data_IF_029295753894
#
_entry.id   IF_029295753894
#
_cell.length_a   1.000
_cell.length_b   1.000
_cell.length_c   1.000
_cell.angle_alpha   90.00
_cell.angle_beta   90.00
_cell.angle_gamma   90.00
#
_symmetry.space_group_name_H-M   'P 1'
#
loop_
_entity.id
_entity.type
_entity.pdbx_description
1 polymer ?
#
# COMPACT_ATOMS: atom_id res chain seq x y z
N UNK A 1 22.26 -8.18 4.21
CA UNK A 1 21.00 -8.37 3.37
C UNK A 1 20.45 -7.45 4.45
N UNK A 2 19.50 -6.01 4.07
CA UNK A 2 18.97 -5.41 5.22
C UNK A 2 17.44 -5.93 4.48
N UNK A 3 16.43 -6.28 5.65
CA UNK A 3 14.98 -7.21 5.36
C UNK A 3 14.27 -6.21 5.29
N UNK A 4 13.97 -4.89 6.05
CA UNK A 4 13.79 -3.97 6.11
C UNK A 4 13.32 -3.04 4.56
N UNK A 5 14.70 -3.25 4.49
CA UNK A 5 14.90 -2.64 2.54
C UNK A 5 14.48 -3.42 1.64
N UNK A 6 14.50 -4.75 1.70
CA UNK A 6 13.57 -5.61 0.83
C UNK A 6 12.33 -5.50 1.10
N UNK A 7 11.51 -5.05 2.19
CA UNK A 7 10.60 -5.15 2.76
C UNK A 7 9.60 -3.63 1.85
N UNK A 8 10.47 -2.62 2.23
CA UNK A 8 10.28 -1.50 1.71
C UNK A 8 10.07 -1.71 0.55
N UNK A 9 11.21 -2.28 -0.69
CA UNK A 9 11.02 -2.57 -1.87
C UNK A 9 10.14 -3.22 -2.09
N UNK A 10 9.66 -4.03 -1.82
CA UNK A 10 8.50 -4.72 -1.93
C UNK A 10 7.08 -3.99 -2.12
N UNK A 11 6.87 -3.04 -0.93
CA UNK A 11 5.99 -2.30 -0.80
C UNK A 11 5.67 -1.20 -2.27
N UNK A 12 7.01 -1.15 -2.34
CA UNK A 12 6.95 0.26 -3.21
C UNK A 12 6.44 -0.39 -4.18
N UNK A 13 7.06 -1.36 -5.37
CA UNK A 13 6.84 -2.30 -6.41
C UNK A 13 4.98 -2.48 -6.34
N UNK A 14 4.96 -2.68 -4.87
CA UNK A 14 3.68 -3.12 -5.02
C UNK A 14 2.34 -1.75 -5.41
N UNK A 15 3.14 -0.78 -4.51
CA UNK A 15 2.16 0.92 -4.89
C UNK A 15 2.22 1.05 -6.78
N UNK A 16 3.42 1.11 -6.99
CA UNK A 16 3.61 1.39 -8.27
C UNK A 16 2.56 0.45 -9.09
N UNK A 17 2.22 -0.78 -8.99
CA UNK A 17 1.59 -1.38 -9.43
C UNK A 17 0.14 -1.09 -9.67
N UNK A 18 -0.17 -0.55 -8.64
CA UNK A 18 -1.62 -0.14 -7.52
C UNK A 18 -1.96 0.90 -8.34
N UNK A 19 -0.64 2.29 -8.21
CA UNK A 19 -0.94 3.27 -8.89
C UNK A 19 -1.42 3.22 -10.56
N UNK A 20 -0.35 2.56 -11.16
CA UNK A 20 -0.88 2.17 -12.82
C UNK A 20 -2.15 1.79 -12.83
N UNK A 21 -2.61 0.53 -12.13
CA UNK A 21 -3.85 0.38 -11.83
C UNK A 21 -4.89 1.44 -12.17
N UNK A 22 -4.88 2.17 -10.77
CA UNK A 22 -5.71 3.21 -10.50
C UNK A 22 -6.02 4.20 -12.09
N UNK A 23 -4.54 4.78 -12.08
CA UNK A 23 -4.29 5.44 -13.57
C UNK A 23 -4.81 4.97 -15.05
N UNK A 24 -4.99 4.07 -15.04
CA UNK A 24 -5.79 3.07 -16.20
C UNK A 24 -7.22 3.11 -15.35
N UNK A 25 -7.67 2.71 -14.62
CA UNK A 25 -9.40 2.97 -14.11
C UNK A 25 -10.12 4.80 -14.42
N UNK A 26 -9.19 5.44 -14.10
CA UNK A 26 -9.65 6.50 -14.50
C UNK A 26 -9.57 7.21 -15.85
N UNK A 27 -9.38 6.21 -16.53
CA UNK A 27 -8.92 6.63 -18.47
C UNK A 27 -7.51 7.08 -18.54
N UNK A 28 -7.01 7.30 -17.39
CA UNK A 28 -5.30 7.76 -18.01
C UNK A 28 -4.63 7.10 -18.20
N UNK A 29 -3.16 7.73 -18.51
CA UNK A 29 -2.31 6.79 -18.65
C UNK A 29 -1.15 7.48 -18.11
N UNK A 30 0.18 6.28 -17.73
CA UNK A 30 1.09 6.86 -17.00
C UNK A 30 2.01 8.28 -17.51
N UNK A 31 2.43 8.25 -18.38
CA UNK A 31 2.84 9.28 -19.43
C UNK A 31 1.73 10.94 -19.28
N UNK A 32 0.60 10.80 -19.10
CA UNK A 32 -0.04 11.97 -18.60
C UNK A 32 0.18 12.67 -17.72
N UNK A 33 1.10 12.68 -17.07
CA UNK A 33 1.20 13.01 -15.61
C UNK A 33 3.34 13.10 -15.45
N UNK A 34 3.57 14.18 -14.74
CA UNK A 34 4.94 13.82 -14.56
C UNK A 34 5.43 13.55 -13.53
N UNK A 35 7.08 13.34 -13.25
CA UNK A 35 7.60 12.69 -12.27
C UNK A 35 7.22 12.74 -11.13
N UNK A 36 6.59 13.67 -10.40
CA UNK A 36 6.75 14.56 -9.37
C UNK A 36 5.19 13.98 -8.95
N UNK A 37 4.43 14.03 -10.01
CA UNK A 37 2.81 13.81 -9.90
C UNK A 37 2.60 12.25 -9.41
N UNK A 38 3.97 11.71 -10.50
CA UNK A 38 3.60 10.07 -10.36
C UNK A 38 3.94 9.52 -8.71
N UNK A 39 5.25 10.53 -8.23
CA UNK A 39 5.19 10.12 -6.97
C UNK A 39 4.30 10.23 -5.90
N UNK A 40 3.69 11.31 -5.87
CA UNK A 40 2.70 11.58 -5.16
C UNK A 40 1.59 10.38 -4.93
N UNK A 41 1.04 10.12 -6.35
CA UNK A 41 0.06 9.01 -6.53
C UNK A 41 1.02 7.77 -6.06
N UNK A 42 2.16 7.27 -6.46
CA UNK A 42 2.92 5.89 -5.67
C UNK A 42 2.81 5.96 -4.55
N UNK A 43 3.67 6.97 -3.72
CA UNK A 43 3.71 7.53 -2.16
C UNK A 43 1.82 7.38 -1.74
N UNK A 44 0.83 7.90 -2.18
CA UNK A 44 -0.36 7.51 -1.74
C UNK A 44 -0.79 6.09 -1.59
N UNK A 45 -0.37 5.21 -2.54
CA UNK A 45 -0.68 3.46 -2.41
C UNK A 45 0.43 2.63 -1.63
N UNK A 46 1.59 3.66 -0.86
CA UNK A 46 2.62 3.27 -0.62
C UNK A 46 1.89 3.13 1.01
N UNK A 47 0.57 4.52 1.30
CA UNK A 47 0.22 4.72 2.55
C UNK A 47 -0.29 4.32 2.72
N UNK A 48 -1.51 3.47 1.87
CA UNK A 48 -2.71 2.80 1.45
C UNK A 48 -2.35 1.40 2.00
N UNK A 49 -1.38 0.85 1.44
CA UNK A 49 -0.72 -0.57 2.08
C UNK A 49 -0.25 -0.53 2.93
N UNK A 50 0.57 0.24 3.52
CA UNK A 50 1.09 0.00 5.01
C UNK A 50 0.20 0.76 6.57
N UNK A 51 -1.13 1.25 5.95
CA UNK A 51 -2.39 1.50 6.80
C UNK A 51 -2.78 0.50 7.05
N UNK A 52 -3.58 -0.27 6.07
CA UNK A 52 -3.91 -1.70 5.52
C UNK A 52 -3.49 -2.79 6.24
N UNK A 53 -1.88 -2.62 6.14
CA UNK A 53 -0.95 -3.90 6.86
C UNK A 53 -1.09 -3.69 8.23
N UNK A 54 -1.23 -2.63 9.02
CA UNK A 54 -1.15 -2.05 10.32
C UNK A 54 -2.27 -2.16 10.68
N UNK A 55 -3.88 -2.45 10.27
CA UNK A 55 -5.24 -2.22 10.61
C UNK A 55 -5.19 -3.77 10.47
N UNK A 56 -4.86 -4.79 9.52
CA UNK A 56 -5.18 -5.89 9.87
C UNK A 56 -3.99 -6.71 10.86
N UNK A 57 -2.53 -5.94 10.92
CA UNK A 57 -2.15 -6.62 11.95
C UNK A 57 -2.47 -6.33 13.53
N UNK A 58 -3.44 -4.78 13.71
CA UNK A 58 -3.85 -4.64 14.60
C UNK A 58 -5.13 -5.83 14.73
N UNK A 59 -5.76 -6.11 13.69
CA UNK A 59 -6.37 -7.17 13.83
C UNK A 59 -6.89 -8.33 14.27
N UNK A 60 -5.51 -8.83 13.64
CA UNK A 60 -4.95 -10.29 14.28
C UNK A 60 -4.07 -10.21 16.03
N UNK A 61 -4.09 -8.91 16.11
CA UNK A 61 -3.68 -8.83 17.77
C UNK A 61 -4.27 -8.53 18.86
N UNK A 62 -5.54 -8.30 18.51
CA UNK A 62 -6.69 -8.13 18.86
C UNK A 62 -7.68 -9.82 19.00
N UNK A 63 -7.73 -10.57 18.09
CA UNK A 63 -8.43 -11.48 18.03
C UNK A 63 -7.15 -12.77 18.86
N UNK A 64 -6.12 -12.22 18.66
CA UNK A 64 -5.04 -13.01 19.40
C UNK A 64 -5.12 -13.19 20.82
N UNK A 65 -5.09 -11.82 21.57
CA UNK A 65 -5.81 -11.47 22.44
C UNK A 65 -7.18 -11.63 23.55
N UNK A 66 -7.82 -12.50 22.61
CA UNK A 66 -8.74 -12.96 22.71
C UNK A 66 -9.90 -12.10 22.75
N UNK A 67 -10.39 -10.73 21.58
CA UNK A 67 -11.38 -10.22 21.60
C UNK A 67 -11.79 -10.67 20.39
N UNK A 68 -12.52 -12.21 20.38
CA UNK A 68 -13.28 -12.77 20.14
C UNK A 68 -14.51 -12.74 21.03
N UNK A 69 -14.58 -11.94 21.60
CA UNK A 69 -15.49 -11.76 22.68
C UNK A 69 -16.94 -11.77 22.21
N UNK A 70 -17.63 -11.42 21.54
CA UNK A 70 -18.41 -11.38 20.82
C UNK A 70 -18.89 -11.93 19.53
N UNK A 71 -19.37 -12.68 18.94
CA UNK A 71 -19.96 -12.88 18.26
C UNK A 71 -20.54 -11.75 16.99
#
# INVERSE_FOLDING_TARGET
MNVKAKLNQKIRDKAISRAQTRILLAGKKPEDFNADELEIIVKEEEEKILGSAKEKGLLVLVSLLGLSLWS
#
